data_IF_171619947083
#
_entry.id   IF_171619947083
#
_cell.length_a   1.000
_cell.length_b   1.000
_cell.length_c   1.000
_cell.angle_alpha   90.00
_cell.angle_beta   90.00
_cell.angle_gamma   90.00
#
_symmetry.space_group_name_H-M   'P 1'
#
loop_
_entity.id
_entity.type
_entity.pdbx_description
1 polymer ?
#
# COMPACT_ATOMS: atom_id res chain seq x y z
N UNK A 1 18.82 -20.37 4.27
CA UNK A 1 18.41 -19.26 2.71
C UNK A 1 17.48 -19.73 2.26
N UNK A 2 17.16 -18.99 1.93
CA UNK A 2 15.64 -18.85 0.92
C UNK A 2 14.66 -17.95 2.16
N UNK A 3 14.14 -16.94 2.05
CA UNK A 3 14.15 -15.89 1.36
C UNK A 3 12.67 -15.01 0.90
N UNK A 4 11.64 -15.04 2.20
CA UNK A 4 10.33 -14.70 2.14
C UNK A 4 10.06 -13.22 2.11
N UNK A 5 9.52 -12.62 1.20
CA UNK A 5 9.35 -11.57 0.47
C UNK A 5 7.92 -11.09 0.77
N UNK A 6 7.34 -10.51 1.72
CA UNK A 6 6.22 -10.51 2.72
C UNK A 6 5.58 -8.50 2.25
N UNK A 7 4.34 -8.31 1.42
CA UNK A 7 3.91 -7.26 0.80
C UNK A 7 2.99 -6.39 1.07
N UNK A 8 2.88 -5.28 1.95
CA UNK A 8 2.47 -4.14 2.64
C UNK A 8 1.94 -2.87 1.66
N UNK A 9 0.45 -2.80 2.40
CA UNK A 9 -0.20 -1.78 1.44
C UNK A 9 -0.26 -0.35 2.25
N UNK A 10 -0.06 0.38 0.94
CA UNK A 10 0.02 2.29 1.26
C UNK A 10 -1.76 2.91 0.90
N UNK A 11 -1.77 4.07 2.32
CA UNK A 11 -2.34 4.90 2.18
C UNK A 11 -2.14 6.47 2.13
N UNK A 12 -2.66 6.89 0.89
CA UNK A 12 -1.89 8.23 -0.16
C UNK A 12 -2.73 9.47 0.55
N UNK A 13 -2.11 10.60 0.94
CA UNK A 13 -2.57 11.94 0.88
C UNK A 13 -1.54 13.12 -0.42
N UNK A 14 -2.50 13.94 -1.06
CA UNK A 14 -2.37 14.32 -2.49
C UNK A 14 -1.10 15.31 -2.53
N UNK A 15 -0.46 14.90 -3.49
CA UNK A 15 0.56 16.01 -4.51
C UNK A 15 0.20 16.12 -5.42
N UNK A 16 -0.37 17.51 -6.29
CA UNK A 16 -0.60 17.56 -7.61
C UNK A 16 0.88 17.45 -8.35
N UNK A 17 0.96 16.60 -9.19
CA UNK A 17 1.85 16.79 -10.32
C UNK A 17 1.10 16.53 -11.72
N UNK A 18 1.14 17.74 -12.40
CA UNK A 18 0.62 17.69 -14.05
C UNK A 18 2.22 17.10 -14.85
N UNK A 19 2.50 15.78 -15.48
CA UNK A 19 2.56 15.19 -16.61
C UNK A 19 1.77 14.08 -17.07
N UNK A 20 1.05 14.45 -18.19
CA UNK A 20 -0.03 13.53 -19.38
C UNK A 20 0.99 12.67 -19.46
N UNK A 21 1.41 11.79 -18.86
CA UNK A 21 1.73 10.47 -19.19
C UNK A 21 0.58 9.21 -19.41
N UNK A 22 0.40 8.92 -20.30
CA UNK A 22 -0.57 7.49 -20.95
C UNK A 22 -0.35 6.48 -20.20
N UNK A 23 -1.18 5.50 -19.41
CA UNK A 23 -1.12 4.92 -17.98
C UNK A 23 -0.07 3.52 -18.59
N UNK A 24 1.12 3.80 -18.85
CA UNK A 24 2.11 3.10 -18.83
C UNK A 24 2.64 2.61 -17.35
N UNK A 25 2.26 1.35 -16.95
CA UNK A 25 2.11 0.88 -15.52
C UNK A 25 3.29 0.94 -15.52
N UNK A 26 3.54 1.94 -13.63
CA UNK A 26 4.66 1.87 -12.93
C UNK A 26 5.83 1.16 -13.27
N UNK A 27 6.72 1.22 -13.81
CA UNK A 27 8.45 0.49 -13.98
C UNK A 27 9.25 0.97 -12.88
N UNK A 28 9.39 0.46 -11.89
CA UNK A 28 9.80 1.12 -10.82
C UNK A 28 11.28 0.43 -10.74
N UNK A 29 11.93 -0.79 -11.34
CA UNK A 29 12.84 -1.45 -12.19
C UNK A 29 13.45 -2.58 -11.00
N UNK A 30 12.42 -2.47 -10.41
CA UNK A 30 12.51 -3.79 -9.30
C UNK A 30 11.85 -5.19 -10.22
N UNK A 31 12.82 -6.22 -10.03
CA UNK A 31 12.52 -7.06 -10.70
C UNK A 31 11.59 -7.64 -9.62
N UNK A 32 11.33 -7.93 -8.48
CA UNK A 32 10.52 -8.49 -7.07
C UNK A 32 9.14 -8.02 -6.91
N UNK A 33 9.20 -6.94 -7.53
CA UNK A 33 7.53 -6.22 -7.41
C UNK A 33 6.82 -6.37 -8.88
N UNK A 34 6.42 -7.36 -9.38
CA UNK A 34 5.67 -6.97 -11.05
C UNK A 34 4.59 -5.95 -11.04
N UNK A 35 4.09 -6.04 -12.01
CA UNK A 35 2.90 -4.39 -12.29
C UNK A 35 1.96 -5.05 -11.99
N UNK A 36 1.76 -6.23 -11.90
CA UNK A 36 0.19 -7.35 -10.89
C UNK A 36 -0.13 -6.80 -9.74
N UNK A 37 1.40 -6.96 -8.61
CA UNK A 37 1.52 -6.64 -7.88
C UNK A 37 1.41 -5.66 -7.03
N UNK A 38 1.99 -4.21 -8.09
CA UNK A 38 1.89 -2.83 -8.26
C UNK A 38 0.22 -2.36 -7.83
N UNK A 39 -0.74 -3.45 -9.06
CA UNK A 39 -1.94 -2.67 -9.32
C UNK A 39 -2.54 -3.37 -8.12
N UNK A 40 -2.27 -4.56 -7.74
CA UNK A 40 -3.19 -5.12 -6.57
C UNK A 40 -2.89 -4.13 -5.31
N UNK A 41 -1.83 -3.88 -4.97
CA UNK A 41 -1.86 -2.78 -3.65
C UNK A 41 -2.65 -1.13 -4.25
N UNK A 42 -2.74 -1.07 -5.22
CA UNK A 42 -2.83 0.56 -5.62
C UNK A 42 -4.69 0.47 -5.77
N UNK A 43 -5.13 -0.47 -6.14
CA UNK A 43 -6.49 -1.02 -5.97
C UNK A 43 -6.89 -0.97 -4.91
N UNK A 44 -6.46 -1.87 -4.23
CA UNK A 44 -6.92 -2.36 -2.74
C UNK A 44 -7.21 -0.90 -2.00
N UNK A 45 -6.11 -0.21 -2.05
CA UNK A 45 -6.09 1.24 -1.30
C UNK A 45 -7.62 2.37 -1.92
N UNK A 46 -7.85 2.17 -3.32
CA UNK A 46 -8.05 3.35 -4.25
C UNK A 46 -9.70 2.54 -3.71
N UNK A 47 -9.88 1.09 -3.89
CA UNK A 47 -11.33 0.80 -3.53
C UNK A 47 -11.70 1.01 -2.23
N UNK A 48 -10.96 0.61 -1.27
CA UNK A 48 -11.24 1.26 0.59
C UNK A 48 -11.28 2.60 0.60
N UNK A 49 -10.40 3.21 0.20
CA UNK A 49 -10.63 4.83 -0.13
C UNK A 49 -12.49 5.11 -1.07
N UNK A 50 -12.77 4.81 -1.44
CA UNK A 50 -13.96 4.55 -2.42
C UNK A 50 -14.98 4.02 -1.87
N UNK A 51 -14.97 3.22 -0.94
CA UNK A 51 -15.88 2.65 -0.43
C UNK A 51 -15.89 3.67 1.06
N UNK A 52 -15.56 3.76 1.91
CA UNK A 52 -14.86 5.11 2.87
C UNK A 52 -15.36 6.36 1.93
N UNK A 53 -15.50 7.05 1.49
CA UNK A 53 -15.78 8.27 0.19
C UNK A 53 -17.38 7.90 0.22
N UNK A 54 -18.06 6.71 0.00
CA UNK A 54 -19.70 6.96 -0.11
C UNK A 54 -20.22 6.79 1.04
N UNK A 55 -19.85 6.47 2.09
CA UNK A 55 -20.13 6.39 3.53
C UNK A 55 -20.66 4.91 3.40
N UNK A 56 -20.25 3.53 2.84
CA UNK A 56 -20.84 2.70 2.76
C UNK A 56 -19.93 1.17 3.61
N UNK A 57 -19.70 -0.02 3.42
CA UNK A 57 -19.34 -0.98 4.35
C UNK A 57 -18.19 -0.79 5.24
N UNK A 58 -17.77 0.32 5.43
CA UNK A 58 -16.19 0.85 6.26
C UNK A 58 -16.77 0.91 7.43
N UNK A 59 -16.40 0.43 8.23
CA UNK A 59 -16.60 0.21 9.83
C UNK A 59 -15.61 1.42 10.58
N UNK A 60 -16.27 2.64 11.17
CA UNK A 60 -15.08 3.49 12.10
C UNK A 60 -15.47 2.75 13.47
N UNK A 61 -14.65 1.96 13.80
CA UNK A 61 -13.95 1.31 15.28
C UNK A 61 -15.28 1.15 16.11
N UNK A 62 -15.99 0.13 16.06
CA UNK A 62 -17.28 0.27 17.06
C UNK A 62 -18.17 1.25 16.76
N UNK A 63 -18.43 1.87 15.79
CA UNK A 63 -19.19 3.50 16.03
C UNK A 63 -20.20 3.52 14.97
N UNK A 64 -20.06 1.94 14.26
CA UNK A 64 -21.24 1.44 12.96
C UNK A 64 -20.27 1.91 11.64
N UNK A 65 -21.02 2.27 10.54
CA UNK A 65 -20.28 2.66 9.18
C UNK A 65 -19.95 4.32 9.48
N UNK A 66 -18.58 4.25 8.77
CA UNK A 66 -17.73 5.84 8.44
C UNK A 66 -18.84 6.79 8.00
N UNK A 67 -18.84 7.72 8.38
CA UNK A 67 -19.29 8.79 7.68
C UNK A 67 -18.48 9.10 6.15
N UNK A 68 -19.54 9.32 5.28
CA UNK A 68 -18.79 9.82 4.37
C UNK A 68 -18.11 10.76 4.03
N UNK A 69 -16.58 10.82 3.45
CA UNK A 69 -15.99 11.92 3.19
C UNK A 69 -15.97 12.44 1.71
N UNK A 70 -16.44 14.23 2.57
CA UNK A 70 -16.43 15.21 1.26
C UNK A 70 -15.05 15.29 0.04
N UNK A 71 -14.06 15.14 0.82
CA UNK A 71 -12.76 15.14 -0.19
C UNK A 71 -12.10 13.76 -0.07
N UNK A 72 -11.55 12.78 -0.59
CA UNK A 72 -11.32 11.51 -0.38
C UNK A 72 -10.05 11.83 -2.11
N UNK A 73 -8.84 12.12 -1.66
CA UNK A 73 -8.03 11.74 -3.04
C UNK A 73 -7.24 10.60 -3.64
N UNK A 74 -7.48 10.33 -4.92
CA UNK A 74 -7.47 8.60 -5.29
C UNK A 74 -5.65 8.37 -5.39
N UNK A 75 -5.06 7.60 -4.81
CA UNK A 75 -3.53 7.42 -4.89
C UNK A 75 -3.40 7.20 -6.65
N UNK A 76 -2.21 7.59 -6.32
CA UNK A 76 -1.36 6.97 -7.81
C UNK A 76 -0.47 6.28 -6.65
N UNK A 77 0.60 5.13 -7.72
CA UNK A 77 1.83 4.94 -7.47
C UNK A 77 2.73 5.44 -7.57
N UNK A 78 3.88 5.29 -6.97
CA UNK A 78 4.91 6.40 -6.32
C UNK A 78 6.23 5.08 -5.94
N UNK A 79 6.98 5.01 -7.34
CA UNK A 79 8.06 4.26 -7.40
C UNK A 79 9.67 4.71 -6.24
N UNK A 80 9.27 5.84 -5.67
CA UNK A 80 10.13 6.19 -4.30
C UNK A 80 9.47 5.72 -3.16
N UNK A 81 8.23 5.54 -2.82
CA UNK A 81 7.63 4.92 -1.87
C UNK A 81 7.77 3.32 -1.70
N UNK A 82 7.68 2.58 -3.15
CA UNK A 82 8.07 1.18 -3.13
C UNK A 82 9.74 1.10 -2.70
N UNK A 83 9.97 1.57 -3.14
CA UNK A 83 11.89 1.33 -2.85
C UNK A 83 12.42 1.75 -1.47
N UNK A 84 11.38 2.43 -0.79
CA UNK A 84 11.52 2.59 0.87
C UNK A 84 10.95 1.50 1.37
N UNK A 85 9.91 1.14 0.91
CA UNK A 85 9.07 0.01 1.77
C UNK A 85 9.70 -1.41 1.35
N UNK A 86 10.48 -1.15 0.16
CA UNK A 86 11.00 -2.81 -0.26
C UNK A 86 12.55 -3.09 0.59
N UNK A 87 13.20 -1.86 0.88
CA UNK A 87 13.86 -2.36 1.55
C UNK A 87 14.13 -1.78 2.88
N UNK A 88 12.86 -1.49 3.57
CA UNK A 88 12.02 -1.91 5.11
C UNK A 88 11.53 -3.63 5.15
N UNK A 89 11.31 -3.67 4.01
CA UNK A 89 10.39 -5.42 4.31
C UNK A 89 11.88 -6.15 4.38
N UNK A 90 12.94 -5.97 3.27
CA UNK A 90 13.79 -6.83 3.25
C UNK A 90 15.07 -6.75 4.35
N UNK A 91 14.74 -5.68 5.13
CA UNK A 91 15.65 -5.60 6.46
C UNK A 91 15.33 -6.61 7.38
N UNK A 92 13.66 -7.25 7.24
CA UNK A 92 12.99 -8.05 8.35
C UNK A 92 12.89 -7.38 9.38
N UNK A 93 12.83 -6.08 9.64
CA UNK A 93 12.51 -5.29 11.03
C UNK A 93 10.89 -5.18 11.04
N UNK A 94 10.61 -5.50 12.07
CA UNK A 94 8.87 -5.41 12.17
C UNK A 94 8.39 -4.01 12.58
N UNK A 95 9.71 -3.50 13.39
CA UNK A 95 9.24 -2.06 13.96
C UNK A 95 9.45 -0.95 12.69
N UNK A 96 8.23 -0.33 12.69
CA UNK A 96 8.28 1.20 11.83
C UNK A 96 9.45 1.78 11.86
N UNK A 97 10.17 2.51 10.88
CA UNK A 97 11.73 3.37 10.06
C UNK A 97 11.06 4.47 10.49
N UNK A 98 11.91 4.97 11.14
CA UNK A 98 12.20 6.68 11.65
C UNK A 98 11.80 7.55 10.36
N UNK A 99 10.87 8.48 10.62
CA UNK A 99 10.31 9.33 9.65
C UNK A 99 12.12 9.76 8.91
N UNK A 100 12.93 10.16 9.29
CA UNK A 100 14.28 10.69 8.30
C UNK A 100 14.54 9.94 7.83
N UNK A 101 14.23 8.36 7.70
CA UNK A 101 14.57 7.37 6.69
C UNK A 101 13.99 7.33 4.99
N UNK A 102 12.49 7.73 5.56
CA UNK A 102 11.41 8.44 4.26
C UNK A 102 10.83 9.42 4.59
N UNK A 103 12.08 10.52 3.64
CA UNK A 103 11.41 11.98 4.01
C UNK A 103 10.27 12.05 3.32
N UNK A 104 8.75 12.09 4.03
CA UNK A 104 8.10 12.72 3.48
C UNK A 104 6.87 11.17 3.12
N UNK A 105 7.21 10.18 3.66
CA UNK A 105 6.59 9.23 3.67
C UNK A 105 6.09 8.89 4.68
N UNK A 106 5.26 7.86 4.92
CA UNK A 106 4.94 7.10 6.39
C UNK A 106 4.33 5.96 5.54
N UNK A 107 4.61 5.15 6.81
CA UNK A 107 4.00 3.59 6.39
C UNK A 107 3.77 2.93 7.74
N UNK A 108 2.97 2.31 6.94
CA UNK A 108 1.90 0.70 7.54
C UNK A 108 2.73 -0.65 7.26
N UNK A 109 3.02 -1.06 8.85
CA UNK A 109 3.32 -2.61 8.25
C UNK A 109 2.81 -3.87 8.98
N UNK A 110 2.53 -4.47 8.11
CA UNK A 110 1.69 -6.12 8.52
C UNK A 110 2.52 -6.77 8.28
N UNK A 111 2.60 -7.66 9.35
CA UNK A 111 3.79 -9.55 9.57
C UNK A 111 2.61 -10.06 9.62
N UNK A 112 3.22 -11.30 8.64
CA UNK A 112 2.36 -12.40 8.51
C UNK A 112 3.51 -13.42 8.80
N UNK A 113 3.09 -14.20 10.24
CA UNK A 113 4.00 -15.42 11.10
C UNK A 113 3.66 -17.00 9.75
N UNK A 114 3.84 -16.59 8.60
CA UNK A 114 3.74 -18.05 7.61
C UNK A 114 4.71 -17.46 6.54
N UNK A 115 5.32 -18.55 6.07
CA UNK A 115 5.84 -18.46 4.57
C UNK A 115 5.38 -19.19 3.79
N UNK A 116 3.85 -19.81 3.94
CA UNK A 116 3.08 -20.70 3.13
C UNK A 116 2.17 -20.14 2.24
N UNK A 117 2.19 -18.71 2.03
CA UNK A 117 1.54 -17.90 1.30
C UNK A 117 2.24 -17.36 -0.34
N UNK A 118 1.73 -17.12 -0.69
CA UNK A 118 1.95 -16.22 -2.37
C UNK A 118 2.64 -15.01 -2.24
N UNK A 119 2.79 -13.90 -3.01
CA UNK A 119 3.32 -12.49 -2.74
C UNK A 119 2.09 -11.83 -2.84
N UNK A 120 0.97 -12.13 -3.54
CA UNK A 120 -0.37 -11.55 -3.99
C UNK A 120 -1.12 -12.44 -2.57
N UNK A 121 -1.25 -13.10 -2.37
CA UNK A 121 -1.74 -13.90 -0.64
C UNK A 121 -1.35 -13.22 0.31
N UNK A 122 -0.47 -12.64 0.51
CA UNK A 122 0.48 -11.98 1.79
C UNK A 122 -0.30 -10.72 1.23
N UNK A 123 0.06 -10.19 0.63
CA UNK A 123 -1.29 -8.70 0.28
C UNK A 123 -2.69 -8.85 0.50
N UNK A 124 -3.29 -9.66 0.42
CA UNK A 124 -4.70 -9.48 0.37
C UNK A 124 -4.85 -10.07 2.14
N UNK A 125 -4.07 -10.66 2.58
CA UNK A 125 -4.00 -10.51 4.36
C UNK A 125 -4.18 -9.50 4.55
N UNK A 126 -3.82 -8.44 4.45
CA UNK A 126 -4.12 -7.04 4.98
C UNK A 126 -5.11 -6.72 5.40
N UNK A 127 -6.20 -6.93 4.78
CA UNK A 127 -7.88 -6.57 4.94
C UNK A 127 -8.09 -7.40 6.14
N UNK A 128 -7.88 -8.15 6.30
CA UNK A 128 -8.07 -9.43 7.94
C UNK A 128 -7.48 -8.75 8.80
N UNK A 129 -6.51 -8.15 9.33
CA UNK A 129 -5.91 -7.11 10.27
C UNK A 129 -6.62 -6.14 10.67
#
# INVERSE_FOLDING_TARGET
MLGSLAISAIFFTLVVATTATSPTEPNCGNPSLTNGLRDLFLNMHNNFRGSLARGQTERSAGWGIAPPATIMYRMKYDCNAESYAHQHAGSCNRNHLSPSAMPGYKENVHVLNTVQTTPAGAIQNVRAA
#
